data_IF_354534547522
#
_entry.id   IF_354534547522
#
_cell.length_a   1.000
_cell.length_b   1.000
_cell.length_c   1.000
_cell.angle_alpha   90.00
_cell.angle_beta   90.00
_cell.angle_gamma   90.00
#
_symmetry.space_group_name_H-M   'P 1'
#
loop_
_entity.id
_entity.type
_entity.pdbx_description
1 polymer ?
#
# COMPACT_ATOMS: atom_id res chain seq x y z
N UNK A 1 19.30 47.13 -76.49
CA UNK A 1 18.96 46.13 -75.92
C UNK A 1 18.42 46.77 -74.82
N UNK A 2 16.75 46.77 -74.51
CA UNK A 2 15.86 45.77 -73.65
C UNK A 2 16.43 44.86 -72.37
N UNK A 3 16.09 45.00 -71.12
CA UNK A 3 14.68 45.58 -70.82
C UNK A 3 14.15 45.10 -69.31
N UNK A 4 13.40 45.45 -68.86
CA UNK A 4 12.43 44.73 -67.50
C UNK A 4 13.30 43.78 -66.75
N UNK A 5 12.50 43.77 -65.56
CA UNK A 5 11.42 44.35 -64.09
C UNK A 5 11.77 43.38 -63.07
N UNK A 6 11.47 44.18 -62.21
CA UNK A 6 10.62 44.00 -61.00
C UNK A 6 10.59 42.79 -60.15
N UNK A 7 10.63 42.09 -59.37
CA UNK A 7 10.12 42.15 -57.86
C UNK A 7 10.96 41.55 -56.63
N UNK A 8 10.93 42.55 -55.68
CA UNK A 8 9.65 42.33 -54.75
C UNK A 8 9.53 41.07 -53.88
N UNK A 9 10.04 40.37 -52.70
CA UNK A 9 9.31 40.25 -51.78
C UNK A 9 10.67 39.66 -50.50
N UNK A 10 10.04 40.61 -49.07
CA UNK A 10 9.31 39.98 -48.13
C UNK A 10 10.01 39.74 -47.37
N UNK A 11 10.06 40.15 -46.47
CA UNK A 11 10.31 39.41 -44.82
C UNK A 11 9.68 38.53 -44.22
N UNK A 12 10.09 37.28 -43.77
CA UNK A 12 9.75 37.49 -42.10
C UNK A 12 11.04 37.31 -41.10
N UNK A 13 11.40 37.86 -40.39
CA UNK A 13 10.78 37.42 -39.12
C UNK A 13 10.85 36.03 -38.84
N UNK A 14 12.05 35.42 -38.09
CA UNK A 14 11.70 34.16 -37.09
C UNK A 14 11.65 34.51 -35.85
N UNK A 15 10.13 34.96 -35.35
CA UNK A 15 9.88 34.94 -33.80
C UNK A 15 9.65 33.41 -33.44
N UNK A 16 10.43 33.04 -32.49
CA UNK A 16 9.90 32.61 -31.09
C UNK A 16 9.04 30.93 -31.43
N UNK A 17 10.15 30.61 -31.71
CA UNK A 17 9.52 28.86 -31.72
C UNK A 17 9.69 28.40 -29.76
N UNK A 18 10.03 29.36 -28.94
CA UNK A 18 10.43 29.45 -27.62
C UNK A 18 9.45 29.01 -26.41
N UNK A 19 8.35 29.96 -26.93
CA UNK A 19 6.93 30.01 -25.79
C UNK A 19 6.07 29.36 -25.94
N UNK A 20 6.07 28.40 -26.46
CA UNK A 20 4.75 27.25 -26.79
C UNK A 20 4.88 26.15 -25.85
N UNK A 21 5.67 25.73 -25.13
CA UNK A 21 5.61 24.67 -24.30
C UNK A 21 5.67 24.39 -22.78
N UNK A 22 4.95 25.66 -22.37
CA UNK A 22 5.21 25.94 -20.98
C UNK A 22 3.57 26.32 -20.79
N UNK A 23 2.44 25.97 -21.25
CA UNK A 23 1.02 25.97 -20.80
C UNK A 23 0.67 24.62 -20.85
N UNK A 24 0.85 23.76 -20.91
CA UNK A 24 0.03 22.68 -20.86
C UNK A 24 0.07 21.78 -19.27
N UNK A 25 0.68 22.59 -18.05
CA UNK A 25 0.69 21.80 -16.54
C UNK A 25 -0.76 21.48 -16.64
N UNK A 26 -0.92 20.31 -16.93
CA UNK A 26 -2.56 19.82 -17.02
C UNK A 26 -2.63 19.70 -15.10
N UNK A 27 -3.90 21.03 -15.60
CA UNK A 27 -4.92 20.90 -13.90
C UNK A 27 -5.22 19.91 -13.72
N UNK A 28 -4.66 19.12 -12.78
CA UNK A 28 -5.65 17.62 -12.64
C UNK A 28 -7.03 18.12 -12.27
N UNK A 29 -8.39 17.27 -12.61
CA UNK A 29 -9.63 18.16 -11.86
C UNK A 29 -9.39 17.48 -10.68
N UNK A 30 -10.07 18.67 -9.68
CA UNK A 30 -10.12 18.67 -8.82
C UNK A 30 -11.37 18.25 -8.01
N UNK A 31 -10.95 16.65 -7.31
CA UNK A 31 -11.78 15.43 -7.83
C UNK A 31 -12.77 16.57 -6.71
N UNK A 32 -13.94 16.39 -6.15
CA UNK A 32 -15.17 16.58 -5.68
C UNK A 32 -15.19 16.07 -4.20
N UNK A 33 -15.15 16.23 -2.82
CA UNK A 33 -15.66 15.65 -1.84
C UNK A 33 -16.04 14.04 -1.92
N UNK A 34 -17.58 14.30 -2.65
CA UNK A 34 -18.12 12.71 -2.70
C UNK A 34 -17.42 12.01 -3.52
N UNK A 35 -16.60 12.51 -4.58
CA UNK A 35 -15.72 11.46 -5.54
C UNK A 35 -14.58 11.20 -4.35
N UNK A 36 -13.90 11.39 -3.64
CA UNK A 36 -12.58 11.35 -3.27
C UNK A 36 -12.80 10.33 -2.02
N UNK A 37 -14.44 10.58 -1.00
CA UNK A 37 -14.58 9.89 -0.27
C UNK A 37 -15.80 8.18 -1.20
N UNK A 38 -15.98 8.38 -2.01
CA UNK A 38 -16.26 6.66 -2.99
C UNK A 38 -14.60 6.19 -2.95
N UNK A 39 -14.16 7.05 -4.03
CA UNK A 39 -12.83 6.45 -3.87
C UNK A 39 -11.94 5.70 -2.57
N UNK A 40 -11.97 6.09 -1.55
CA UNK A 40 -11.74 5.67 -0.38
C UNK A 40 -12.37 4.37 0.19
N UNK A 41 -13.78 4.93 0.10
CA UNK A 41 -14.58 3.54 0.17
C UNK A 41 -14.27 2.40 -0.68
N UNK A 42 -13.88 2.82 -1.94
CA UNK A 42 -13.46 1.36 -3.06
C UNK A 42 -11.96 0.78 -2.75
N UNK A 43 -10.88 2.03 -2.40
CA UNK A 43 -9.81 1.60 -1.72
C UNK A 43 -9.88 0.32 -0.67
N UNK A 44 -10.87 0.88 0.06
CA UNK A 44 -10.79 0.26 1.24
C UNK A 44 -11.57 -1.27 1.43
N UNK A 45 -12.53 -1.25 0.88
CA UNK A 45 -12.83 -2.74 0.06
C UNK A 45 -12.01 -3.55 -0.51
N UNK A 46 -11.68 -3.04 -1.79
CA UNK A 46 -10.55 -3.80 -2.30
C UNK A 46 -9.40 -4.38 -0.96
N UNK A 47 -9.12 -3.72 -0.48
CA UNK A 47 -8.04 -3.59 0.16
C UNK A 47 -8.59 -4.63 1.40
N UNK A 48 -9.61 -4.82 1.60
CA UNK A 48 -10.15 -5.60 2.77
C UNK A 48 -10.69 -7.16 1.76
N UNK A 49 -10.77 -7.04 0.92
CA UNK A 49 -11.22 -8.53 -0.38
C UNK A 49 -9.45 -9.18 -0.67
N UNK A 50 -8.62 -8.31 -0.21
CA UNK A 50 -7.01 -8.63 -0.76
C UNK A 50 -6.69 -9.62 0.57
N UNK A 51 -6.78 -8.94 1.53
CA UNK A 51 -6.46 -9.46 3.09
C UNK A 51 -7.21 -10.42 2.86
N UNK A 52 -8.78 -10.68 2.50
CA UNK A 52 -9.34 -12.06 2.83
C UNK A 52 -9.08 -13.12 1.90
N UNK A 53 -8.82 -12.74 0.90
CA UNK A 53 -7.77 -14.13 -0.13
C UNK A 53 -6.32 -14.83 0.95
N UNK A 54 -5.52 -13.42 1.19
CA UNK A 54 -4.25 -13.89 1.87
C UNK A 54 -4.20 -14.99 3.30
N UNK A 55 -5.48 -14.38 3.78
CA UNK A 55 -6.04 -14.58 5.28
C UNK A 55 -6.44 -16.14 5.04
N UNK A 56 -7.56 -16.27 3.52
CA UNK A 56 -7.96 -18.04 3.75
C UNK A 56 -7.37 -18.75 2.82
N UNK A 57 -5.34 -18.33 2.86
CA UNK A 57 -4.90 -19.16 2.01
C UNK A 57 -4.55 -19.00 0.55
N UNK A 58 -5.46 -18.04 -0.25
CA UNK A 58 -5.48 -17.70 -1.33
C UNK A 58 -4.18 -16.93 -1.51
N UNK A 59 -3.53 -17.46 -1.53
CA UNK A 59 -2.14 -16.75 -2.12
C UNK A 59 -1.37 -17.53 -2.67
N UNK A 60 0.05 -16.53 -3.99
CA UNK A 60 0.78 -17.50 -4.67
C UNK A 60 2.10 -16.78 -3.87
N UNK A 61 3.43 -17.27 -4.39
CA UNK A 61 4.78 -17.00 -4.21
C UNK A 61 5.42 -16.24 -5.46
N UNK A 62 5.70 -15.39 -6.08
CA UNK A 62 6.02 -14.26 -6.51
C UNK A 62 7.39 -15.14 -6.77
N UNK A 63 8.34 -14.72 -8.14
CA UNK A 63 9.61 -14.86 -8.53
C UNK A 63 10.77 -14.61 -7.24
N UNK A 64 10.60 -13.54 -6.80
CA UNK A 64 10.86 -12.50 -5.67
C UNK A 64 10.83 -13.03 -4.27
N UNK A 65 10.36 -13.80 -4.14
CA UNK A 65 9.65 -14.79 -3.00
C UNK A 65 9.04 -13.94 -2.32
N UNK A 66 7.79 -12.96 -2.34
CA UNK A 66 6.90 -12.50 -1.71
C UNK A 66 5.63 -13.33 -1.77
N UNK A 67 4.88 -13.18 -1.15
CA UNK A 67 3.36 -13.77 -1.17
C UNK A 67 2.56 -12.45 -1.81
N UNK A 68 1.88 -12.75 -2.78
CA UNK A 68 0.76 -11.91 -3.65
C UNK A 68 -0.81 -12.44 -3.22
N UNK A 69 -1.54 -12.18 -3.23
CA UNK A 69 -2.93 -12.10 -3.64
C UNK A 69 -3.24 -12.75 -5.14
N UNK A 70 -4.12 -14.07 -4.97
CA UNK A 70 -4.22 -14.28 -6.56
C UNK A 70 -4.91 -15.54 -6.45
N UNK A 71 -5.69 -15.43 -7.62
CA UNK A 71 -6.12 -16.57 -8.34
C UNK A 71 -7.45 -17.33 -8.40
N UNK A 72 -8.11 -17.14 -7.07
CA UNK A 72 -9.21 -17.51 -7.32
C UNK A 72 -10.79 -16.51 -7.27
N UNK A 73 -11.56 -16.36 -8.78
CA UNK A 73 -12.91 -15.96 -8.38
C UNK A 73 -13.71 -16.28 -7.53
N UNK A 74 -13.38 -17.62 -6.86
CA UNK A 74 -14.17 -18.07 -5.86
C UNK A 74 -13.31 -18.11 -4.45
N UNK A 75 -13.66 -17.26 -3.37
CA UNK A 75 -13.28 -17.59 -2.02
C UNK A 75 -14.52 -18.34 -1.28
N UNK A 76 -14.10 -19.74 -0.99
CA UNK A 76 -14.52 -20.34 -0.14
C UNK A 76 -14.25 -20.03 1.21
N UNK A 77 -15.58 -19.89 2.01
CA UNK A 77 -15.40 -19.40 3.26
C UNK A 77 -14.60 -20.73 4.21
N UNK A 78 -14.32 -21.66 3.67
CA UNK A 78 -13.29 -22.87 4.38
C UNK A 78 -12.41 -22.35 3.38
N UNK A 79 -11.33 -21.91 4.30
CA UNK A 79 -9.69 -21.81 3.24
C UNK A 79 -9.34 -23.21 2.51
N UNK A 80 -8.54 -23.02 2.01
CA UNK A 80 -7.62 -23.78 1.23
C UNK A 80 -7.60 -25.03 1.96
N UNK A 81 -7.92 -26.25 1.77
CA UNK A 81 -8.00 -27.80 2.53
C UNK A 81 -6.14 -28.07 2.57
N UNK A 82 -5.14 -27.36 2.96
CA UNK A 82 -3.69 -27.34 2.84
C UNK A 82 -3.14 -27.58 4.47
N UNK A 83 -4.05 -27.71 5.43
CA UNK A 83 -4.12 -27.88 7.02
C UNK A 83 -4.08 -26.97 7.76
N UNK A 84 -4.41 -25.58 6.88
CA UNK A 84 -3.93 -24.23 7.35
C UNK A 84 -5.29 -23.48 8.17
N UNK A 85 -6.11 -24.46 9.28
CA UNK A 85 -6.99 -23.60 9.60
C UNK A 85 -8.51 -23.89 8.95
N UNK A 86 -9.54 -24.18 9.32
CA UNK A 86 -11.25 -24.56 9.14
C UNK A 86 -11.13 -23.02 9.77
N UNK A 87 -11.07 -21.69 9.73
CA UNK A 87 -11.18 -20.65 10.38
C UNK A 87 -12.08 -19.75 9.17
N UNK A 88 -13.20 -20.48 9.98
CA UNK A 88 -14.36 -19.65 9.35
C UNK A 88 -14.19 -17.78 9.86
N UNK A 89 -14.32 -17.26 8.69
CA UNK A 89 -13.76 -16.05 8.43
C UNK A 89 -14.79 -15.40 8.16
N UNK A 90 -15.79 -15.09 9.49
CA UNK A 90 -16.52 -14.29 9.60
C UNK A 90 -16.27 -12.90 9.39
N UNK A 91 -15.14 -12.25 9.17
CA UNK A 91 -14.88 -11.41 9.05
C UNK A 91 -13.38 -11.18 9.47
N UNK A 92 -12.94 -9.65 8.82
CA UNK A 92 -11.66 -9.07 9.31
C UNK A 92 -11.23 -8.18 10.46
N UNK A 93 -10.94 -8.16 11.40
CA UNK A 93 -10.35 -7.69 12.46
C UNK A 93 -9.30 -6.82 12.13
N UNK A 94 -9.71 -5.15 11.98
CA UNK A 94 -8.72 -4.46 11.89
C UNK A 94 -7.80 -3.59 13.41
N UNK A 95 -6.94 -3.80 13.68
CA UNK A 95 -6.49 -3.32 14.56
C UNK A 95 -5.25 -2.39 14.55
N UNK A 96 -5.45 -1.31 14.72
CA UNK A 96 -4.58 0.08 14.39
C UNK A 96 -2.97 0.62 15.43
N UNK A 97 -2.24 0.83 15.11
CA UNK A 97 -1.34 0.93 16.48
C UNK A 97 -0.40 2.35 15.79
N UNK A 98 -0.35 3.77 16.57
CA UNK A 98 0.49 4.59 16.06
C UNK A 98 1.84 4.57 16.29
N UNK A 99 2.80 4.86 15.67
CA UNK A 99 4.47 4.45 15.84
C UNK A 99 5.51 5.95 15.39
N UNK A 100 5.97 6.26 16.67
CA UNK A 100 6.47 7.48 16.37
C UNK A 100 7.84 6.85 15.69
N UNK A 101 8.66 8.34 14.96
CA UNK A 101 9.90 7.69 14.54
C UNK A 101 10.90 9.07 14.31
N UNK A 102 11.97 8.58 15.44
CA UNK A 102 13.34 9.50 15.32
C UNK A 102 14.04 9.89 14.22
N UNK A 103 13.72 9.23 13.06
CA UNK A 103 14.53 8.91 11.37
C UNK A 103 14.18 10.51 10.87
N UNK A 104 15.11 11.22 10.53
CA UNK A 104 14.90 12.18 9.58
C UNK A 104 13.73 12.16 8.19
N UNK A 105 13.96 10.73 8.04
CA UNK A 105 13.01 10.60 6.43
C UNK A 105 12.07 8.77 6.65
N UNK A 106 10.80 9.72 6.19
CA UNK A 106 10.18 8.59 6.44
C UNK A 106 10.70 7.07 5.98
N UNK A 107 10.65 7.02 4.73
CA UNK A 107 11.17 5.79 3.92
C UNK A 107 12.43 5.41 5.20
N UNK A 108 13.24 5.70 6.04
CA UNK A 108 13.92 5.05 6.46
C UNK A 108 13.42 4.33 7.59
N UNK A 109 12.10 4.75 8.12
CA UNK A 109 11.50 4.00 8.90
C UNK A 109 10.87 2.92 8.44
N UNK A 110 10.49 2.81 7.06
CA UNK A 110 9.76 2.11 6.42
C UNK A 110 11.16 0.93 5.55
N UNK A 111 12.22 1.08 6.13
CA UNK A 111 12.86 -0.18 5.50
C UNK A 111 13.52 -0.87 6.89
N UNK A 112 13.35 -0.28 8.22
CA UNK A 112 13.46 -0.76 9.19
C UNK A 112 12.30 -1.29 9.89
N UNK A 113 11.37 -1.09 9.80
CA UNK A 113 10.07 -1.95 9.62
C UNK A 113 10.40 -3.12 8.61
N UNK A 114 10.90 -2.83 7.35
CA UNK A 114 10.71 -4.09 6.55
C UNK A 114 11.70 -5.11 6.95
N UNK A 115 12.60 -4.92 7.64
CA UNK A 115 13.67 -5.58 8.14
C UNK A 115 13.24 -6.64 9.17
N UNK A 116 12.87 -5.53 9.94
CA UNK A 116 11.28 -6.19 11.17
C UNK A 116 11.01 -7.21 10.64
N UNK A 117 10.15 -6.86 10.01
CA UNK A 117 9.30 -7.67 9.29
C UNK A 117 9.48 -8.80 8.65
N UNK A 118 10.35 -9.25 8.11
CA UNK A 118 11.03 -10.00 7.06
C UNK A 118 11.47 -11.07 8.09
N UNK A 119 12.25 -10.46 9.32
CA UNK A 119 12.32 -11.48 10.59
C UNK A 119 11.41 -12.35 11.24
N UNK A 120 9.97 -11.79 11.51
CA UNK A 120 9.19 -12.03 12.00
C UNK A 120 7.98 -13.10 10.82
N UNK A 121 7.94 -12.70 9.69
CA UNK A 121 7.08 -13.50 8.86
C UNK A 121 7.72 -13.94 7.40
N UNK A 122 6.55 -13.85 6.47
CA UNK A 122 7.18 -14.20 4.97
C UNK A 122 6.54 -11.92 4.60
N UNK A 123 6.90 -11.56 4.23
CA UNK A 123 6.97 -10.75 2.89
C UNK A 123 5.46 -10.95 2.02
N UNK A 124 4.87 -9.85 1.82
CA UNK A 124 3.78 -9.26 1.30
C UNK A 124 3.67 -8.28 0.28
N UNK A 125 3.36 -8.51 -1.25
CA UNK A 125 3.26 -7.53 -1.77
C UNK A 125 1.64 -7.69 -2.23
N UNK A 126 1.14 -6.19 -1.72
CA UNK A 126 -0.18 -5.76 -2.21
C UNK A 126 -0.69 -4.90 -2.93
N UNK A 127 -1.65 -5.25 -3.96
CA UNK A 127 -1.79 -4.35 -4.93
C UNK A 127 -2.62 -3.11 -4.81
N UNK A 128 -3.87 -3.18 -3.59
CA UNK A 128 -3.63 -2.20 -3.06
C UNK A 128 -3.26 -1.18 -2.32
N UNK A 129 -2.30 -1.48 -2.00
CA UNK A 129 -0.86 -0.73 -1.02
C UNK A 129 0.28 -1.12 -1.88
N UNK A 130 0.78 -0.66 -2.74
CA UNK A 130 2.01 -1.02 -3.24
C UNK A 130 3.65 -0.71 -2.29
N UNK A 131 3.42 0.68 -1.91
CA UNK A 131 3.90 1.35 -1.10
C UNK A 131 4.20 0.91 0.49
N UNK A 132 3.01 0.21 0.48
CA UNK A 132 2.89 -0.25 2.22
C UNK A 132 4.13 -1.34 2.42
N UNK A 133 4.91 -1.68 3.19
CA UNK A 133 5.58 -2.64 4.23
C UNK A 133 4.44 -3.67 4.73
N UNK A 134 4.64 -4.62 3.78
CA UNK A 134 3.33 -5.89 4.91
C UNK A 134 3.95 -7.02 4.74
N UNK A 135 3.68 -7.84 6.17
CA UNK A 135 3.99 -9.56 6.38
C UNK A 135 2.74 -10.07 6.35
N UNK A 136 2.88 -11.48 6.34
CA UNK A 136 2.06 -12.20 7.03
C UNK A 136 2.60 -13.54 7.90
N UNK A 137 2.30 -13.21 8.84
CA UNK A 137 2.66 -14.29 9.90
C UNK A 137 1.45 -15.34 10.22
N UNK A 138 2.39 -16.74 10.40
CA UNK A 138 1.65 -17.67 10.65
C UNK A 138 2.41 -18.12 11.78
N UNK A 139 1.32 -18.90 12.77
CA UNK A 139 1.84 -19.36 14.31
C UNK A 139 0.99 -20.70 13.83
N UNK A 140 1.32 -21.94 14.85
CA UNK A 140 1.06 -23.18 15.02
C UNK A 140 -0.48 -23.20 16.14
N UNK A 141 -0.05 -21.94 16.78
CA UNK A 141 -1.52 -21.84 17.65
C UNK A 141 -2.35 -20.99 17.78
N UNK A 142 -1.91 -19.99 17.36
CA UNK A 142 -2.62 -18.44 16.78
C UNK A 142 -3.46 -18.51 15.45
N UNK A 143 -4.37 -17.61 15.14
CA UNK A 143 -4.44 -17.44 14.05
C UNK A 143 -3.41 -17.06 12.95
N UNK A 144 -3.81 -16.66 11.36
CA UNK A 144 -2.90 -15.98 10.87
C UNK A 144 -3.00 -14.43 11.04
N UNK A 145 -2.03 -13.53 11.19
CA UNK A 145 -2.16 -12.44 11.20
C UNK A 145 -1.51 -11.90 9.94
N UNK A 146 -1.78 -10.84 9.08
CA UNK A 146 -1.21 -9.69 8.23
C UNK A 146 -0.82 -8.46 8.78
N UNK A 147 0.31 -7.90 8.63
CA UNK A 147 0.68 -6.76 9.49
C UNK A 147 0.88 -5.94 8.36
N UNK A 148 0.45 -5.19 8.26
CA UNK A 148 0.86 -3.89 6.86
C UNK A 148 1.48 -2.38 7.81
N UNK A 149 2.69 -1.82 7.26
CA UNK A 149 3.52 -0.51 7.92
C UNK A 149 3.16 0.47 6.98
N UNK A 150 2.45 0.93 6.98
CA UNK A 150 2.28 2.84 6.19
C UNK A 150 2.70 3.54 6.46
N UNK A 151 2.94 4.89 5.75
CA UNK A 151 2.81 6.48 6.02
C UNK A 151 1.09 6.51 5.82
N UNK A 152 0.65 6.90 6.61
CA UNK A 152 -0.91 7.62 6.40
C UNK A 152 -0.44 9.44 6.68
N UNK A 153 -0.65 9.60 5.46
CA UNK A 153 -1.02 11.02 4.93
C UNK A 153 -2.00 11.94 5.58
N UNK A 154 -2.34 12.78 5.98
CA UNK A 154 -3.79 13.44 6.57
C UNK A 154 -4.33 14.72 6.10
N UNK A 155 -5.54 14.54 5.97
CA UNK A 155 -6.11 15.78 5.41
C UNK A 155 -5.18 17.31 5.17
N UNK A 156 -4.53 17.48 6.46
CA UNK A 156 -3.83 18.79 6.79
C UNK A 156 -2.41 19.24 6.16
N UNK A 157 -2.06 18.04 5.55
CA UNK A 157 -0.72 17.17 5.48
C UNK A 157 0.14 16.50 6.09
N UNK A 158 -0.30 16.37 7.01
CA UNK A 158 0.78 16.11 8.16
C UNK A 158 0.70 14.58 7.79
N UNK A 159 1.49 13.69 8.01
CA UNK A 159 1.80 12.46 8.00
C UNK A 159 1.93 11.61 9.46
N UNK A 160 1.59 10.43 9.71
CA UNK A 160 2.30 9.81 10.71
C UNK A 160 2.19 8.20 10.15
N UNK A 161 3.07 7.43 10.94
CA UNK A 161 3.33 6.39 10.42
C UNK A 161 2.52 5.29 11.43
N UNK A 162 2.04 4.10 10.70
CA UNK A 162 0.93 3.20 11.25
C UNK A 162 1.00 1.69 10.37
N UNK A 163 0.88 0.89 12.04
CA UNK A 163 1.01 -0.37 11.90
C UNK A 163 -1.00 -0.86 11.81
N UNK A 164 -0.86 -1.59 10.20
CA UNK A 164 -2.41 -2.31 10.58
C UNK A 164 -2.09 -3.57 11.00
N UNK A 165 -2.91 -4.29 11.80
CA UNK A 165 -2.97 -5.72 12.32
C UNK A 165 -4.06 -6.29 11.88
N UNK A 166 -4.15 -7.11 10.81
CA UNK A 166 -5.42 -7.86 10.34
C UNK A 166 -5.63 -9.28 10.61
N UNK A 167 -6.16 -9.62 11.28
CA UNK A 167 -6.30 -11.28 11.57
C UNK A 167 -8.34 -11.15 11.61
N UNK A 168 -8.46 -12.78 10.90
CA UNK A 168 -9.93 -12.95 11.16
C UNK A 168 -10.44 -13.14 12.24
N UNK A 169 -12.06 -12.43 12.36
CA UNK A 169 -12.65 -12.05 13.64
C UNK A 169 -12.60 -13.68 14.75
N UNK A 170 -12.57 -13.61 15.43
CA UNK A 170 -12.82 -14.77 16.73
C UNK A 170 -12.56 -14.15 17.92
N UNK A 171 -13.13 -14.61 19.14
CA UNK A 171 -12.90 -14.22 20.68
C UNK A 171 -11.70 -14.39 20.85
N UNK A 172 -10.51 -15.25 20.29
CA UNK A 172 -8.98 -15.33 20.67
C UNK A 172 -8.33 -14.65 19.78
N UNK A 173 -9.18 -13.20 19.09
CA UNK A 173 -8.20 -12.66 17.62
C UNK A 173 -7.07 -11.46 18.30
N UNK A 174 -7.57 -10.96 19.70
CA UNK A 174 -6.64 -10.14 19.91
C UNK A 174 -5.39 -10.66 20.86
N UNK A 175 -5.30 -11.90 21.14
CA UNK A 175 -4.09 -12.26 21.76
C UNK A 175 -2.82 -12.87 20.76
N UNK A 176 -3.71 -12.91 19.21
CA UNK A 176 -2.85 -13.20 17.73
C UNK A 176 -2.12 -11.96 17.22
N UNK A 177 -3.22 -10.64 17.61
CA UNK A 177 -2.95 -9.48 17.16
C UNK A 177 -1.66 -9.01 18.13
N UNK A 178 -1.62 -9.51 19.10
CA UNK A 178 -0.75 -8.64 20.49
C UNK A 178 0.98 -9.61 20.39
N UNK A 179 0.15 -10.88 19.72
CA UNK A 179 1.60 -11.75 19.72
C UNK A 179 2.31 -10.78 18.43
N UNK A 180 1.75 -11.14 17.68
CA UNK A 180 2.04 -10.44 16.16
C UNK A 180 2.62 -9.08 16.55
N UNK A 181 2.19 -8.24 16.56
CA UNK A 181 2.72 -6.86 17.50
C UNK A 181 3.75 -6.83 18.15
N UNK A 182 3.89 -7.89 18.96
CA UNK A 182 4.30 -7.69 20.03
C UNK A 182 5.81 -8.55 20.04
N UNK A 183 6.19 -9.43 18.49
CA UNK A 183 7.05 -9.72 18.23
C UNK A 183 7.64 -8.78 17.16
N UNK A 184 6.91 -7.70 16.16
CA UNK A 184 7.25 -6.62 15.28
C UNK A 184 8.04 -5.70 15.91
N UNK A 185 7.40 -5.51 17.51
CA UNK A 185 8.03 -4.63 18.43
C UNK A 185 9.53 -4.75 19.17
N UNK A 186 9.73 -5.92 19.02
CA UNK A 186 10.94 -6.65 19.56
C UNK A 186 11.84 -6.43 18.70
N UNK A 187 11.89 -6.34 17.35
CA UNK A 187 12.75 -6.80 16.29
C UNK A 187 13.25 -5.06 15.46
N UNK A 188 11.92 -4.40 16.53
CA UNK A 188 12.06 -2.84 15.77
C UNK A 188 13.54 -1.96 16.41
N UNK A 189 14.09 -1.12 15.51
CA UNK A 189 15.20 -0.54 16.42
C UNK A 189 14.55 0.56 17.43
N UNK A 190 15.53 0.91 18.58
CA UNK A 190 15.31 2.19 19.15
C UNK A 190 14.59 3.73 18.97
N UNK A 191 15.13 3.82 17.47
CA UNK A 191 14.46 4.94 16.67
C UNK A 191 13.14 4.84 16.28
N UNK A 192 12.34 3.48 16.72
CA UNK A 192 10.61 3.44 15.82
C UNK A 192 10.38 2.97 17.34
N UNK A 193 9.37 3.67 17.75
CA UNK A 193 8.57 3.17 19.08
C UNK A 193 7.12 3.56 19.10
N UNK A 194 6.12 2.66 19.63
CA UNK A 194 5.04 2.60 19.75
C UNK A 194 4.73 4.18 20.48
N UNK A 195 3.59 4.52 19.74
CA UNK A 195 2.25 5.78 20.84
C UNK A 195 1.57 4.93 21.93
#
# INVERSE_FOLDING_TARGET
MSGRNKKDEVVPQEETASEKQEQNKEASPKLTERQLKKLAKRKSKDRKRELKHILLGSYFTLDDGRLASGGGKWISPLGVGDGAGHVLLLGIKDKRYRYNSRFKRSQQALYAAAKAMGNIGRSLALECAPDAVSCYIKSVLFRPVVLIFEEVVLEDGSSHLELHAYCGRSLFSFLSVRRAVSRFDKELPDNLSRV
#
